data_IF_447480779617
#
_entry.id   IF_447480779617
#
_cell.length_a   1.000
_cell.length_b   1.000
_cell.length_c   1.000
_cell.angle_alpha   90.00
_cell.angle_beta   90.00
_cell.angle_gamma   90.00
#
_symmetry.space_group_name_H-M   'P 1'
#
loop_
_entity.id
_entity.type
_entity.pdbx_description
1 polymer ?
#
# COMPACT_ATOMS: atom_id res chain seq x y z
N UNK A 1 21.45 6.19 -38.18
CA UNK A 1 20.03 5.00 -37.62
C UNK A 1 20.57 5.05 -36.09
N UNK A 2 19.42 4.84 -35.48
CA UNK A 2 19.72 4.80 -33.67
C UNK A 2 20.07 3.20 -33.85
N UNK A 3 21.09 3.18 -33.47
CA UNK A 3 21.42 2.11 -32.42
C UNK A 3 21.03 1.82 -31.19
N UNK A 4 20.17 0.64 -31.10
CA UNK A 4 19.62 -0.01 -29.62
C UNK A 4 20.72 -1.19 -28.91
N UNK A 5 21.50 -0.51 -28.36
CA UNK A 5 21.95 -1.20 -27.48
C UNK A 5 21.48 -2.63 -26.81
N UNK A 6 21.53 -4.19 -27.68
CA UNK A 6 21.13 -5.56 -26.69
C UNK A 6 21.20 -5.30 -25.33
N UNK A 7 21.78 -5.30 -24.42
CA UNK A 7 21.61 -5.23 -23.20
C UNK A 7 20.65 -4.40 -22.40
N UNK A 8 20.20 -3.31 -23.11
CA UNK A 8 19.13 -2.40 -22.73
C UNK A 8 17.61 -3.16 -22.86
N UNK A 9 17.73 -4.18 -24.07
CA UNK A 9 16.36 -4.71 -24.37
C UNK A 9 16.79 -5.81 -23.63
N UNK A 10 17.24 -6.25 -23.24
CA UNK A 10 17.57 -7.42 -22.22
C UNK A 10 17.17 -7.18 -20.62
N UNK A 11 17.32 -6.28 -20.21
CA UNK A 11 16.92 -5.22 -19.19
C UNK A 11 15.68 -4.97 -19.41
N UNK A 12 14.85 -4.38 -20.47
CA UNK A 12 13.59 -3.96 -20.33
C UNK A 12 12.67 -5.26 -20.44
N UNK A 13 13.34 -6.48 -21.03
CA UNK A 13 12.30 -7.70 -21.39
C UNK A 13 12.74 -8.40 -19.91
N UNK A 14 13.33 -8.17 -19.00
CA UNK A 14 13.36 -8.90 -17.58
C UNK A 14 12.43 -8.21 -16.84
N UNK A 15 12.32 -7.00 -16.81
CA UNK A 15 11.20 -6.11 -16.41
C UNK A 15 9.69 -6.98 -15.88
N UNK A 16 9.15 -7.11 -14.55
CA UNK A 16 7.86 -7.10 -14.86
C UNK A 16 7.04 -6.10 -15.07
N UNK A 17 6.01 -6.89 -16.04
CA UNK A 17 4.74 -6.06 -16.69
C UNK A 17 4.79 -5.08 -15.69
N UNK A 18 4.89 -3.62 -16.16
CA UNK A 18 4.16 -3.08 -14.89
C UNK A 18 2.62 -2.69 -14.68
N UNK A 19 2.24 -3.33 -15.29
CA UNK A 19 0.69 -3.52 -15.64
C UNK A 19 0.82 -4.35 -14.42
N UNK A 20 1.19 -5.67 -14.41
CA UNK A 20 1.34 -6.67 -13.41
C UNK A 20 1.09 -6.71 -11.94
N UNK A 21 2.42 -6.14 -12.16
CA UNK A 21 2.95 -5.12 -10.67
C UNK A 21 1.77 -4.00 -10.13
N UNK A 22 0.88 -3.13 -10.88
CA UNK A 22 -0.13 -2.40 -10.38
C UNK A 22 -1.25 -3.41 -9.79
N UNK A 23 -1.92 -4.00 -10.46
CA UNK A 23 -2.40 -5.39 -10.38
C UNK A 23 -2.39 -5.43 -9.43
N UNK A 24 -0.49 -6.20 -9.00
CA UNK A 24 -0.66 -7.75 -7.68
C UNK A 24 -0.52 -5.95 -6.32
N UNK A 25 0.32 -5.18 -6.96
CA UNK A 25 -0.35 -3.92 -5.67
C UNK A 25 -1.58 -3.51 -5.09
N UNK A 26 -2.52 -2.97 -5.96
CA UNK A 26 -3.85 -3.06 -6.24
C UNK A 26 -4.25 -3.92 -5.12
N UNK A 27 -4.37 -5.44 -5.58
CA UNK A 27 -4.87 -6.67 -5.39
C UNK A 27 -4.39 -6.30 -3.60
N UNK A 28 -3.19 -6.32 -2.93
CA UNK A 28 -2.37 -6.22 -1.85
C UNK A 28 -3.32 -5.26 -0.87
N UNK A 29 -3.40 -4.03 -1.68
CA UNK A 29 -3.82 -3.00 -0.97
C UNK A 29 -5.17 -2.78 -0.55
N UNK A 30 -5.94 -3.34 -1.63
CA UNK A 30 -7.76 -3.53 -1.65
C UNK A 30 -8.28 -5.16 -0.74
N UNK A 31 -7.16 -5.71 -1.15
CA UNK A 31 -7.62 -7.12 0.39
C UNK A 31 -7.78 -6.52 1.27
N UNK A 32 -9.33 -6.44 1.94
CA UNK A 32 -8.95 -5.80 3.28
C UNK A 32 -8.32 -6.36 3.93
N UNK A 33 -7.28 -5.89 4.80
CA UNK A 33 -6.38 -6.53 5.50
C UNK A 33 -6.96 -6.47 6.90
N UNK A 34 -7.80 -7.06 7.47
CA UNK A 34 -7.68 -7.20 8.76
C UNK A 34 -6.50 -7.51 9.62
N UNK A 35 -5.26 -6.76 9.28
CA UNK A 35 -4.14 -7.47 9.90
C UNK A 35 -4.14 -7.68 10.96
N UNK A 36 -4.96 -7.00 12.19
CA UNK A 36 -5.29 -7.57 13.19
C UNK A 36 -6.70 -6.94 13.89
N UNK A 37 -6.96 -7.68 14.87
CA UNK A 37 -8.38 -7.59 15.41
C UNK A 37 -7.92 -6.34 16.27
N UNK A 38 -9.72 -5.66 16.22
CA UNK A 38 -9.66 -4.19 17.22
C UNK A 38 -9.33 -4.34 18.57
N UNK A 39 -8.74 -4.02 19.53
CA UNK A 39 -8.62 -4.29 20.63
C UNK A 39 -9.47 -3.09 21.55
N UNK A 40 -10.67 -3.24 22.13
CA UNK A 40 -11.69 -2.16 22.78
C UNK A 40 -11.09 -1.31 23.60
N UNK A 41 -9.98 -1.81 24.48
CA UNK A 41 -9.53 -1.26 25.51
C UNK A 41 -8.71 -0.21 25.40
N UNK A 42 -8.01 -0.36 23.65
CA UNK A 42 -7.36 1.12 23.33
C UNK A 42 -8.19 1.65 22.66
N UNK A 43 -7.65 2.94 22.95
CA UNK A 43 -8.03 4.07 21.68
C UNK A 43 -7.73 4.02 20.16
N UNK A 44 -8.53 4.68 18.95
CA UNK A 44 -8.40 4.21 18.10
C UNK A 44 -7.34 5.80 17.38
N UNK A 45 -6.82 5.84 16.65
CA UNK A 45 -5.91 6.70 15.89
C UNK A 45 -6.49 6.71 14.27
N UNK A 46 -7.10 7.60 13.33
CA UNK A 46 -7.81 8.16 12.53
C UNK A 46 -6.72 8.42 11.61
N UNK A 47 -5.61 7.95 10.40
CA UNK A 47 -4.91 9.11 9.61
C UNK A 47 -5.52 8.92 7.96
N UNK A 48 -6.11 10.17 7.48
CA UNK A 48 -6.64 10.55 6.15
C UNK A 48 -5.38 11.49 5.34
N UNK A 49 -5.41 10.88 4.02
CA UNK A 49 -4.55 11.48 3.23
C UNK A 49 -5.36 11.79 1.88
N UNK A 50 -5.77 13.25 1.40
CA UNK A 50 -6.53 12.92 0.31
C UNK A 50 -5.52 13.86 -0.76
N UNK A 51 -5.99 13.13 -2.03
CA UNK A 51 -5.24 13.56 -3.39
C UNK A 51 -6.26 13.82 -4.65
N UNK A 52 -5.85 14.82 -5.14
CA UNK A 52 -7.13 15.40 -5.91
C UNK A 52 -8.42 15.60 -5.33
N UNK A 53 -9.37 14.01 -6.38
CA UNK A 53 -10.24 14.11 -6.21
C UNK A 53 -10.63 12.28 -5.09
N UNK A 54 -9.86 12.00 -4.83
CA UNK A 54 -9.18 10.95 -3.47
C UNK A 54 -8.75 10.63 -2.20
N UNK A 55 -9.77 10.01 -1.49
CA UNK A 55 -9.72 10.35 -0.03
C UNK A 55 -9.29 8.87 0.45
N UNK A 56 -8.21 8.72 0.90
CA UNK A 56 -7.60 7.49 1.89
C UNK A 56 -7.90 7.90 3.31
N UNK A 57 -8.21 6.83 3.94
CA UNK A 57 -8.46 6.89 5.31
C UNK A 57 -7.31 5.24 6.07
N UNK A 58 -6.89 5.50 7.10
CA UNK A 58 -6.46 3.96 7.61
C UNK A 58 -6.58 4.25 9.44
N UNK A 59 -6.95 3.36 9.75
CA UNK A 59 -7.92 3.13 11.16
C UNK A 59 -6.97 2.44 11.93
N UNK A 60 -6.38 3.08 12.62
CA UNK A 60 -5.12 2.15 13.72
C UNK A 60 -5.30 2.11 14.99
N UNK A 61 -4.47 1.28 15.54
CA UNK A 61 -4.52 1.33 17.17
C UNK A 61 -2.85 1.43 17.85
N UNK A 62 -2.93 2.12 18.75
CA UNK A 62 -1.57 2.06 19.59
C UNK A 62 -1.84 1.42 20.70
N UNK A 63 -0.88 0.35 21.69
CA UNK A 63 -1.00 -0.49 22.67
C UNK A 63 -0.85 0.55 23.96
N UNK A 64 0.27 1.29 23.65
CA UNK A 64 0.69 2.13 24.91
C UNK A 64 1.44 3.17 23.92
N UNK A 65 1.90 4.17 24.79
CA UNK A 65 2.46 5.63 23.97
C UNK A 65 3.75 5.27 24.05
N UNK A 66 4.31 5.39 23.03
CA UNK A 66 5.41 5.23 22.13
C UNK A 66 5.97 3.96 21.35
N UNK A 67 4.74 2.88 21.21
CA UNK A 67 4.79 1.75 20.64
C UNK A 67 4.23 2.10 19.02
N UNK A 68 4.67 1.31 17.96
CA UNK A 68 4.06 1.80 16.88
C UNK A 68 2.24 1.06 16.70
N UNK A 69 1.63 2.20 15.85
CA UNK A 69 0.46 1.89 15.61
C UNK A 69 0.08 1.04 14.39
N UNK A 70 -0.29 0.48 15.00
CA UNK A 70 -1.06 -1.12 14.20
C UNK A 70 -2.53 -1.05 13.55
N UNK A 71 -2.38 -1.04 12.61
CA UNK A 71 -3.31 -1.21 11.27
C UNK A 71 -4.25 -1.97 11.15
N UNK A 72 -5.40 -1.23 11.73
CA UNK A 72 -6.44 -2.52 11.71
C UNK A 72 -7.33 -2.64 10.53
N UNK A 73 -7.28 -1.48 9.75
CA UNK A 73 -8.44 -1.03 8.54
C UNK A 73 -7.83 0.24 7.28
N UNK A 74 -7.83 -0.22 6.31
CA UNK A 74 -7.94 0.94 5.11
C UNK A 74 -8.83 1.28 4.76
N UNK A 75 -9.46 2.54 4.03
CA UNK A 75 -11.06 3.25 2.90
C UNK A 75 -9.95 3.70 2.44
N UNK A 76 -10.70 4.08 1.32
CA UNK A 76 -10.96 4.86 0.31
C UNK A 76 -11.97 5.01 -0.96
#
# INVERSE_FOLDING_TARGET
GIEVDKSKIDIITSLPNPASVREELKNRLTSAPILQAPNWDYPFELMCDAFNSTLGAVLGQRAEAGKPVHVIAYAS
#
